data_IF_092588079043
#
_entry.id   IF_092588079043
#
_cell.length_a   1.000
_cell.length_b   1.000
_cell.length_c   1.000
_cell.angle_alpha   90.00
_cell.angle_beta   90.00
_cell.angle_gamma   90.00
#
_symmetry.space_group_name_H-M   'P 1'
#
loop_
_entity.id
_entity.type
_entity.pdbx_description
1 polymer ?
#
# COMPACT_ATOMS: atom_id res chain seq x y z
N UNK A 1 17.74 -4.41 2.74
CA UNK A 1 18.21 -5.06 1.32
C UNK A 1 19.20 -5.94 1.57
N UNK A 2 20.34 -5.25 2.01
CA UNK A 2 21.80 -6.52 2.11
C UNK A 2 21.57 -7.50 2.94
N UNK A 3 20.70 -8.33 4.15
CA UNK A 3 20.89 -8.71 4.22
C UNK A 3 19.65 -9.66 3.91
N UNK A 4 18.44 -9.37 3.19
CA UNK A 4 17.74 -9.90 2.38
C UNK A 4 18.51 -10.62 1.25
N UNK A 5 18.95 -9.97 0.16
CA UNK A 5 19.72 -10.62 -0.84
C UNK A 5 20.82 -11.50 -0.67
N UNK A 6 21.74 -11.36 0.31
CA UNK A 6 22.58 -12.38 0.82
C UNK A 6 22.51 -13.09 1.22
N UNK A 7 21.11 -13.25 2.29
CA UNK A 7 20.70 -14.42 2.98
C UNK A 7 19.64 -15.03 1.78
N UNK A 8 19.14 -14.19 1.56
CA UNK A 8 18.62 -15.33 0.28
C UNK A 8 19.66 -15.84 -0.66
N UNK A 9 20.49 -15.62 -0.98
CA UNK A 9 21.36 -16.71 -1.85
C UNK A 9 22.40 -17.74 -0.67
N UNK A 10 22.53 -17.24 0.20
CA UNK A 10 23.35 -18.65 1.17
C UNK A 10 22.29 -19.50 1.51
N UNK A 11 21.02 -19.28 1.96
CA UNK A 11 19.87 -19.63 2.06
C UNK A 11 19.67 -21.21 1.29
N UNK A 12 19.42 -20.64 -0.50
CA UNK A 12 18.83 -21.37 -1.10
C UNK A 12 19.81 -21.86 -2.09
N UNK A 13 21.19 -21.35 -2.54
CA UNK A 13 21.95 -21.79 -3.29
C UNK A 13 22.46 -22.96 -2.69
N UNK A 14 22.78 -23.05 -2.14
CA UNK A 14 22.82 -24.44 -0.91
C UNK A 14 21.47 -25.67 -1.34
N UNK A 15 20.98 -25.33 -1.74
CA UNK A 15 19.62 -26.14 -2.06
C UNK A 15 19.87 -26.94 -3.63
N UNK A 16 19.91 -25.78 -4.22
CA UNK A 16 20.13 -26.22 -5.45
C UNK A 16 21.63 -27.63 -5.71
N UNK A 17 22.13 -27.86 -4.95
CA UNK A 17 23.55 -28.63 -4.42
C UNK A 17 22.86 -29.81 -4.39
N UNK A 18 22.29 -29.50 -3.04
CA UNK A 18 21.31 -30.48 -2.25
C UNK A 18 20.32 -31.47 -3.11
N UNK A 19 19.48 -30.56 -3.69
CA UNK A 19 19.29 -30.90 -4.98
C UNK A 19 19.54 -32.26 -6.03
N UNK A 20 20.44 -31.78 -6.72
CA UNK A 20 21.58 -32.35 -7.51
C UNK A 20 22.02 -33.65 -7.04
N UNK A 21 22.32 -33.64 -5.42
CA UNK A 21 22.70 -34.88 -4.73
C UNK A 21 21.89 -35.83 -4.17
N UNK A 22 20.42 -35.38 -4.88
CA UNK A 22 19.34 -36.67 -4.67
C UNK A 22 18.42 -35.93 -3.72
N UNK A 23 19.12 -34.97 -2.69
CA UNK A 23 18.02 -34.98 -1.39
C UNK A 23 16.52 -34.40 -2.06
N UNK A 24 15.48 -35.19 -1.55
CA UNK A 24 13.91 -35.27 -2.08
C UNK A 24 13.48 -34.01 -0.75
N UNK A 25 12.46 -33.44 -1.76
CA UNK A 25 11.34 -32.43 -0.54
C UNK A 25 10.70 -32.71 0.97
N UNK A 26 10.30 -32.06 1.63
CA UNK A 26 9.46 -32.98 2.79
C UNK A 26 10.41 -33.89 3.49
N UNK A 27 11.19 -33.61 4.00
CA UNK A 27 11.86 -34.83 5.17
C UNK A 27 12.01 -34.54 5.83
N UNK A 28 11.59 -34.70 7.20
CA UNK A 28 12.09 -34.62 8.62
C UNK A 28 12.76 -35.19 8.93
N UNK A 29 13.40 -36.12 8.18
CA UNK A 29 14.78 -36.66 9.19
C UNK A 29 15.92 -37.17 7.68
N UNK A 30 16.89 -37.17 8.07
CA UNK A 30 17.79 -37.82 6.70
C UNK A 30 19.41 -38.13 7.38
N UNK A 31 19.52 -39.41 6.99
CA UNK A 31 20.89 -40.57 7.35
C UNK A 31 21.77 -39.96 6.79
N UNK A 32 21.70 -39.19 5.48
CA UNK A 32 23.41 -38.69 4.58
C UNK A 32 24.31 -37.87 5.68
N UNK A 33 24.96 -38.20 5.90
CA UNK A 33 25.85 -36.89 6.32
C UNK A 33 26.78 -35.54 5.32
N UNK A 34 27.06 -36.07 4.34
CA UNK A 34 27.23 -35.32 3.40
C UNK A 34 26.58 -33.96 3.24
N UNK A 35 25.19 -34.40 3.14
CA UNK A 35 24.11 -32.82 3.06
C UNK A 35 23.87 -31.98 4.27
N UNK A 36 24.54 -32.60 5.72
CA UNK A 36 24.29 -31.52 6.87
C UNK A 36 24.78 -30.38 6.59
N UNK A 37 26.41 -30.09 6.09
CA UNK A 37 27.08 -29.20 6.30
C UNK A 37 26.37 -28.03 5.20
N UNK A 38 25.70 -28.77 4.20
CA UNK A 38 25.05 -27.66 3.33
C UNK A 38 23.76 -27.43 3.81
N UNK A 39 23.35 -27.97 4.79
CA UNK A 39 21.62 -27.53 5.49
C UNK A 39 22.00 -26.51 6.54
N UNK A 40 23.70 -26.59 6.93
CA UNK A 40 24.14 -25.89 7.90
C UNK A 40 24.67 -24.27 7.21
N UNK A 41 24.68 -24.15 6.02
CA UNK A 41 24.65 -22.89 6.12
C UNK A 41 23.75 -22.47 5.30
N UNK A 42 22.99 -23.32 4.64
CA UNK A 42 21.38 -22.85 4.01
C UNK A 42 20.70 -22.11 5.48
N UNK A 43 20.39 -22.74 6.67
CA UNK A 43 19.95 -22.07 8.02
C UNK A 43 20.75 -21.32 8.21
N UNK A 44 21.90 -21.05 8.24
CA UNK A 44 22.71 -19.58 8.64
C UNK A 44 21.76 -18.47 7.45
N UNK A 45 21.82 -18.64 6.44
CA UNK A 45 21.35 -18.46 5.13
C UNK A 45 20.02 -17.28 6.16
N UNK A 46 18.99 -18.43 6.41
CA UNK A 46 17.70 -18.11 7.04
C UNK A 46 17.86 -16.96 7.93
N UNK A 47 18.91 -17.19 8.95
CA UNK A 47 19.56 -16.46 10.14
C UNK A 47 19.63 -14.86 9.68
N UNK A 48 20.52 -15.01 8.12
CA UNK A 48 20.34 -13.60 8.07
C UNK A 48 19.36 -13.22 7.32
N UNK A 49 18.47 -13.81 6.66
CA UNK A 49 16.97 -13.16 6.54
C UNK A 49 16.24 -12.88 7.79
N UNK A 50 15.97 -13.32 8.75
CA UNK A 50 15.53 -12.88 10.05
C UNK A 50 16.16 -12.11 10.51
N UNK A 51 17.61 -11.62 10.36
CA UNK A 51 18.08 -10.19 10.90
C UNK A 51 17.76 -9.27 9.40
N UNK A 52 17.07 -9.76 8.01
CA UNK A 52 16.65 -8.28 7.87
C UNK A 52 15.12 -7.80 7.73
N UNK A 53 14.42 -9.13 8.19
CA UNK A 53 13.29 -8.70 9.00
C UNK A 53 13.49 -7.74 9.86
N UNK A 54 14.14 -8.29 10.80
CA UNK A 54 14.42 -7.21 12.44
C UNK A 54 14.07 -6.00 12.27
N UNK A 55 15.29 -5.95 10.68
CA UNK A 55 15.76 -4.09 10.73
C UNK A 55 14.51 -3.41 9.54
N UNK A 56 14.00 -4.16 8.97
CA UNK A 56 12.65 -3.84 7.96
C UNK A 56 11.55 -3.60 9.05
N UNK A 57 11.41 -3.81 10.69
CA UNK A 57 10.50 -3.79 10.78
C UNK A 57 11.35 -2.15 11.47
N UNK A 58 12.39 -2.63 12.59
CA UNK A 58 13.52 -1.43 13.09
C UNK A 58 12.75 -0.07 12.05
N UNK A 59 13.36 -0.32 10.92
CA UNK A 59 12.98 0.99 9.85
C UNK A 59 11.89 1.54 9.94
N UNK A 60 10.93 0.98 10.09
CA UNK A 60 9.21 1.14 10.16
C UNK A 60 8.83 2.02 11.26
N UNK A 61 9.30 1.40 12.15
CA UNK A 61 9.31 1.66 14.00
C UNK A 61 9.64 3.13 14.10
N UNK A 62 11.50 3.21 13.13
CA UNK A 62 11.95 4.77 13.60
C UNK A 62 11.49 5.55 12.59
N UNK A 63 10.98 5.10 11.64
CA UNK A 63 10.03 6.04 10.14
C UNK A 63 9.00 6.65 10.74
N UNK A 64 7.82 5.82 11.71
CA UNK A 64 6.37 6.22 12.30
C UNK A 64 7.03 7.02 13.63
N UNK A 65 7.87 6.66 14.16
CA UNK A 65 8.58 7.72 15.47
C UNK A 65 8.85 8.84 14.75
N UNK A 66 9.32 9.37 13.70
CA UNK A 66 10.06 10.53 13.04
C UNK A 66 9.53 11.03 11.76
N UNK A 67 8.19 10.41 11.82
CA UNK A 67 7.03 11.36 10.36
C UNK A 67 6.65 12.77 10.31
N UNK A 68 6.87 13.03 11.59
CA UNK A 68 6.66 14.56 11.82
C UNK A 68 7.80 15.52 10.99
N UNK A 69 9.42 15.24 11.67
CA UNK A 69 10.27 15.12 10.68
C UNK A 69 10.53 15.18 9.07
N UNK A 70 10.26 13.94 8.98
CA UNK A 70 10.73 13.07 7.52
C UNK A 70 9.31 13.77 6.68
N UNK A 71 8.59 14.27 7.21
CA UNK A 71 6.96 14.47 6.35
C UNK A 71 7.52 15.82 4.79
N UNK A 72 6.96 14.61 3.81
CA UNK A 72 6.85 15.39 2.42
C UNK A 72 6.14 16.67 2.62
N UNK A 73 6.17 17.86 1.86
CA UNK A 73 5.78 18.85 1.82
C UNK A 73 5.15 19.18 0.39
N UNK A 74 5.57 18.27 -0.59
CA UNK A 74 5.79 18.88 -1.96
C UNK A 74 4.08 17.94 -2.75
N UNK A 75 4.45 16.69 -1.99
CA UNK A 75 3.62 15.63 -2.94
C UNK A 75 4.17 14.88 -3.63
N UNK A 76 6.02 15.21 -3.92
CA UNK A 76 6.22 14.28 -5.44
C UNK A 76 7.90 14.49 -4.62
N UNK A 77 8.56 13.74 -3.34
CA UNK A 77 9.75 13.57 -3.14
C UNK A 77 10.52 13.06 -3.87
N UNK A 78 10.41 12.34 -5.05
CA UNK A 78 11.50 11.74 -5.99
C UNK A 78 11.45 12.42 -7.27
N UNK A 79 10.70 12.98 -7.88
CA UNK A 79 10.37 13.85 -8.93
C UNK A 79 9.75 12.75 -10.02
N UNK A 80 8.28 11.99 -9.20
CA UNK A 80 7.86 10.80 -10.06
C UNK A 80 7.54 11.37 -11.39
N UNK A 81 7.12 10.68 -12.44
CA UNK A 81 6.68 10.96 -13.52
C UNK A 81 5.51 10.63 -13.86
N UNK A 82 4.41 9.77 -12.93
CA UNK A 82 2.87 9.59 -12.68
C UNK A 82 2.01 10.56 -11.90
N UNK A 83 0.92 10.05 -12.16
CA UNK A 83 0.10 11.04 -11.20
C UNK A 83 -0.38 11.19 -9.87
N UNK A 84 0.06 10.11 -9.36
CA UNK A 84 0.32 9.68 -7.82
C UNK A 84 1.16 10.55 -7.41
N UNK A 85 1.84 11.08 -8.01
CA UNK A 85 2.80 12.50 -7.36
C UNK A 85 2.68 13.38 -7.37
N UNK A 86 1.53 13.76 -8.24
CA UNK A 86 0.93 15.32 -8.50
C UNK A 86 -0.46 15.80 -7.16
N UNK A 87 -0.69 14.48 -6.49
CA UNK A 87 -1.43 15.12 -5.33
C UNK A 87 -0.34 15.44 -4.19
N UNK A 88 -1.71 15.82 -2.96
CA UNK A 88 -0.85 16.34 -1.43
C UNK A 88 -0.01 14.81 -1.12
N UNK A 89 0.63 14.65 0.33
CA UNK A 89 1.50 13.91 0.83
C UNK A 89 0.99 14.18 2.53
N UNK A 90 -0.21 13.44 3.15
CA UNK A 90 -1.05 12.50 1.96
C UNK A 90 -2.21 12.55 1.21
N UNK A 91 -3.05 12.14 0.13
CA UNK A 91 -3.72 12.75 -0.27
C UNK A 91 -5.27 12.57 0.34
N UNK A 92 -6.04 13.70 -0.37
CA UNK A 92 -6.86 13.86 0.62
C UNK A 92 -8.16 12.46 0.06
N UNK A 93 -9.27 12.37 0.34
CA UNK A 93 -9.97 11.79 0.22
C UNK A 93 -10.40 11.18 -1.10
N UNK A 94 -10.49 12.43 -2.07
CA UNK A 94 -11.08 12.36 -3.54
C UNK A 94 -9.79 12.46 -4.62
N UNK A 95 -8.70 12.08 -3.67
CA UNK A 95 -7.16 12.34 -4.68
C UNK A 95 -6.77 13.09 -5.30
N UNK A 96 -8.18 14.19 -6.52
CA UNK A 96 -8.10 15.41 -7.23
C UNK A 96 -9.22 16.16 -7.05
N UNK A 97 -8.88 17.40 -6.83
CA UNK A 97 -9.62 18.34 -6.96
C UNK A 97 -10.22 18.32 -8.12
N UNK A 98 -9.61 18.52 -9.30
CA UNK A 98 -9.91 18.61 -10.97
C UNK A 98 -9.65 17.11 -11.48
N UNK A 99 -10.61 16.34 -12.35
CA UNK A 99 -9.76 15.33 -13.02
C UNK A 99 -8.98 15.84 -14.04
N UNK A 100 -7.74 15.12 -13.49
CA UNK A 100 -6.22 15.68 -14.52
C UNK A 100 -6.78 15.25 -16.40
N UNK A 101 -5.93 15.81 -17.04
CA UNK A 101 -6.27 15.53 -18.29
C UNK A 101 -4.67 14.92 -18.69
N UNK A 102 -4.99 13.83 -19.24
CA UNK A 102 -4.20 12.43 -19.45
C UNK A 102 -3.57 12.89 -20.39
N UNK A 103 -2.49 13.30 -20.99
CA UNK A 103 -2.44 13.12 -21.87
C UNK A 103 -0.29 11.98 -22.35
N UNK A 104 -0.45 11.18 -23.12
CA UNK A 104 0.57 10.19 -23.27
C UNK A 104 0.75 9.03 -22.26
N UNK A 105 1.79 8.31 -21.98
CA UNK A 105 2.00 7.33 -20.85
C UNK A 105 2.67 8.57 -19.67
N UNK A 106 3.17 9.39 -19.60
CA UNK A 106 3.97 9.88 -18.28
C UNK A 106 3.31 11.55 -18.07
N UNK A 107 1.51 11.28 -17.53
CA UNK A 107 1.17 12.72 -18.04
C UNK A 107 1.03 13.47 -16.61
N UNK A 108 2.26 13.32 -15.63
CA UNK A 108 2.76 13.99 -15.10
C UNK A 108 3.73 14.51 -15.26
N UNK A 109 4.23 13.82 -15.66
CA UNK A 109 5.83 14.81 -16.54
C UNK A 109 5.42 15.44 -17.43
N UNK A 110 4.83 15.05 -17.92
CA UNK A 110 4.65 15.83 -19.84
C UNK A 110 3.79 17.48 -18.90
N UNK A 111 2.60 17.44 -17.17
CA UNK A 111 2.40 18.50 -17.08
C UNK A 111 3.57 19.43 -16.52
N UNK A 112 4.69 18.71 -15.71
CA UNK A 112 5.84 19.16 -15.09
C UNK A 112 6.93 20.00 -16.22
N UNK A 113 6.69 19.28 -17.59
CA UNK A 113 7.83 19.87 -18.63
C UNK A 113 7.00 21.18 -19.31
N UNK A 114 5.52 20.95 -19.86
CA UNK A 114 4.79 22.16 -20.16
C UNK A 114 4.59 23.61 -19.06
N UNK A 115 4.54 23.26 -17.72
CA UNK A 115 4.57 23.95 -17.09
C UNK A 115 6.30 24.96 -16.84
N UNK A 116 7.12 24.18 -17.16
CA UNK A 116 8.78 24.43 -16.79
C UNK A 116 8.82 25.51 -18.04
N UNK A 117 8.37 25.10 -19.48
CA UNK A 117 8.05 25.57 -21.08
C UNK A 117 7.64 26.77 -21.29
N UNK A 118 6.11 26.93 -20.33
CA UNK A 118 5.62 27.85 -20.46
C UNK A 118 5.85 29.16 -19.49
N UNK A 119 6.84 28.57 -18.31
CA UNK A 119 6.95 29.91 -17.44
C UNK A 119 5.66 29.81 -16.74
N UNK A 120 4.45 29.11 -16.60
CA UNK A 120 3.51 29.29 -16.48
C UNK A 120 3.14 29.55 -14.39
N UNK A 121 3.06 30.40 -14.55
CA UNK A 121 2.67 31.22 -12.65
C UNK A 121 1.48 29.83 -12.44
N UNK A 122 1.60 29.13 -11.08
CA UNK A 122 0.58 28.41 -10.90
C UNK A 122 -1.14 28.89 -11.11
N UNK A 123 -1.61 28.11 -12.29
CA UNK A 123 -2.70 28.52 -13.01
C UNK A 123 -3.60 28.88 -11.95
N UNK A 124 -4.59 29.77 -12.81
CA UNK A 124 -5.75 30.06 -12.06
C UNK A 124 -6.15 29.44 -11.35
N UNK A 125 -7.06 29.88 -10.11
CA UNK A 125 -7.70 28.41 -9.15
C UNK A 125 -8.65 27.73 -10.06
N UNK A 126 -8.56 26.55 -10.21
CA UNK A 126 -9.72 25.85 -11.00
C UNK A 126 -11.15 26.03 -10.36
N UNK A 127 -12.41 26.02 -11.43
CA UNK A 127 -13.50 26.14 -11.02
C UNK A 127 -13.78 24.29 -10.29
N UNK A 128 -14.22 24.42 -8.69
CA UNK A 128 -14.54 23.36 -8.28
C UNK A 128 -15.99 22.94 -7.60
N UNK A 129 -16.20 21.87 -8.56
CA UNK A 129 -17.43 21.20 -8.23
C UNK A 129 -17.69 20.17 -6.86
N UNK A 130 -18.65 20.21 -6.43
CA UNK A 130 -19.05 19.11 -5.13
C UNK A 130 -18.69 17.47 -5.64
N UNK A 131 -18.03 17.20 -5.20
CA UNK A 131 -17.46 15.53 -5.28
C UNK A 131 -18.59 14.95 -4.35
N UNK A 132 -18.85 13.62 -5.56
CA UNK A 132 -19.75 12.81 -4.19
C UNK A 132 -18.66 11.64 -4.17
N UNK A 133 -18.66 11.44 -2.38
CA UNK A 133 -18.17 10.19 -1.98
C UNK A 133 -19.08 9.01 -1.73
N UNK A 134 -18.29 7.57 -1.93
CA UNK A 134 -18.86 6.41 -0.64
C UNK A 134 -18.62 6.69 0.33
N UNK A 135 -19.97 6.43 1.51
CA UNK A 135 -19.63 6.05 2.79
C UNK A 135 -19.42 4.44 2.88
N UNK A 136 -18.76 4.83 4.17
CA UNK A 136 -18.15 3.35 4.69
C UNK A 136 -19.26 2.70 5.09
N UNK A 137 -19.29 1.21 4.76
CA UNK A 137 -19.97 0.38 5.59
C UNK A 137 -19.06 -0.75 6.23
N UNK A 138 -19.84 -1.08 7.11
CA UNK A 138 -19.42 -2.59 8.07
C UNK A 138 -19.90 -3.19 7.37
N UNK A 139 -20.29 -3.70 6.27
CA UNK A 139 -21.15 -4.92 5.56
C UNK A 139 -19.92 -5.76 5.44
N UNK A 140 -18.95 -5.86 4.63
CA UNK A 140 -17.91 -6.64 4.55
C UNK A 140 -17.27 -7.09 5.79
N UNK A 141 -16.77 -6.21 7.02
CA UNK A 141 -16.35 -6.75 7.71
C UNK A 141 -17.54 -8.05 8.36
N UNK A 142 -19.05 -7.64 8.55
CA UNK A 142 -19.88 -8.55 9.17
C UNK A 142 -20.06 -10.02 7.96
N UNK A 143 -19.86 -9.77 7.21
CA UNK A 143 -19.93 -11.19 5.92
C UNK A 143 -18.79 -11.74 6.24
N UNK A 144 -17.22 -11.00 6.85
CA UNK A 144 -16.09 -11.54 6.90
C UNK A 144 -16.40 -12.31 8.35
N UNK A 145 -16.71 -11.90 9.37
CA UNK A 145 -16.89 -12.50 10.13
C UNK A 145 -17.76 -13.75 10.29
N UNK A 146 -18.87 -14.12 9.43
CA UNK A 146 -20.50 -15.16 9.48
C UNK A 146 -19.30 -15.98 8.41
N UNK A 147 -18.57 -15.54 7.23
CA UNK A 147 -17.99 -16.58 6.64
C UNK A 147 -16.91 -17.31 7.53
N UNK A 148 -16.03 -16.83 8.36
CA UNK A 148 -14.78 -17.50 9.21
C UNK A 148 -15.42 -18.26 9.98
N UNK A 149 -16.95 -17.80 10.80
CA UNK A 149 -17.49 -18.93 11.60
C UNK A 149 -17.97 -20.23 10.72
N UNK A 150 -18.84 -19.98 9.37
CA UNK A 150 -19.13 -20.42 8.20
C UNK A 150 -17.59 -21.99 8.65
N UNK A 151 -16.66 -21.15 7.71
CA UNK A 151 -15.42 -21.90 7.33
C UNK A 151 -15.26 -22.92 8.39
N UNK A 152 -14.90 -22.34 10.08
CA UNK A 152 -14.72 -22.94 11.08
C UNK A 152 -15.62 -24.14 11.49
N UNK A 153 -16.76 -24.26 11.30
CA UNK A 153 -18.34 -24.69 11.58
C UNK A 153 -17.83 -25.86 10.40
N UNK A 154 -17.83 -26.06 9.08
CA UNK A 154 -17.88 -26.60 7.77
C UNK A 154 -16.16 -27.79 8.45
N UNK A 155 -15.13 -27.27 8.75
CA UNK A 155 -14.08 -28.12 9.14
C UNK A 155 -14.39 -29.07 10.30
N UNK A 156 -15.14 -29.00 11.74
CA UNK A 156 -15.70 -29.46 12.55
C UNK A 156 -17.24 -30.07 12.48
N UNK A 157 -18.06 -30.33 11.08
CA UNK A 157 -18.64 -30.67 10.65
C UNK A 157 -19.86 -30.17 11.92
N UNK A 158 -19.95 -29.22 12.31
CA UNK A 158 -20.68 -28.10 13.55
C UNK A 158 -22.09 -27.75 12.33
N UNK A 159 -23.27 -28.80 11.62
CA UNK A 159 -24.13 -28.20 10.96
C UNK A 159 -25.05 -27.25 11.29
N UNK A 160 -25.52 -26.99 12.49
CA UNK A 160 -26.48 -26.11 13.16
C UNK A 160 -26.01 -24.64 12.99
N UNK A 161 -24.60 -24.66 13.35
CA UNK A 161 -23.75 -22.99 12.62
C UNK A 161 -23.15 -22.94 11.63
N UNK A 162 -23.01 -23.62 10.95
CA UNK A 162 -22.73 -23.56 9.35
C UNK A 162 -24.50 -22.69 8.79
N UNK A 163 -25.68 -23.46 9.06
CA UNK A 163 -26.74 -22.94 8.83
C UNK A 163 -26.76 -21.42 9.44
N UNK A 164 -26.72 -21.61 10.75
CA UNK A 164 -26.76 -20.08 11.40
C UNK A 164 -25.80 -18.94 10.56
N UNK A 165 -24.45 -19.24 10.27
CA UNK A 165 -23.84 -18.06 9.61
C UNK A 165 -23.79 -18.09 8.28
N UNK A 166 -24.35 -19.07 7.46
CA UNK A 166 -24.77 -18.70 6.28
C UNK A 166 -26.04 -17.75 6.16
N UNK A 167 -26.93 -18.06 6.91
CA UNK A 167 -28.38 -17.02 7.66
C UNK A 167 -27.81 -15.99 7.56
N UNK A 168 -26.64 -15.65 8.98
CA UNK A 168 -26.37 -14.27 8.98
C UNK A 168 -25.71 -13.30 7.82
N UNK A 169 -24.42 -14.46 7.16
CA UNK A 169 -24.35 -13.62 5.62
C UNK A 169 -25.60 -13.20 4.87
N UNK A 170 -26.07 -13.93 4.51
CA UNK A 170 -27.28 -13.60 3.77
C UNK A 170 -28.18 -12.16 3.83
N UNK A 171 -28.62 -12.93 5.77
CA UNK A 171 -28.92 -11.65 6.08
C UNK A 171 -28.13 -9.72 5.96
N UNK A 172 -27.11 -10.17 6.12
CA UNK A 172 -26.28 -9.00 5.93
C UNK A 172 -26.16 -8.64 4.60
N UNK A 173 -25.92 -9.38 3.60
CA UNK A 173 -26.00 -8.66 1.83
C UNK A 173 -27.70 -8.40 1.83
N UNK A 174 -28.57 -8.77 2.11
CA UNK A 174 -30.20 -8.22 1.91
C UNK A 174 -29.77 -7.48 2.79
N UNK A 175 -29.55 -6.49 3.99
CA UNK A 175 -29.16 -5.33 4.82
C UNK A 175 -28.94 -4.28 3.42
N UNK A 176 -27.47 -4.72 3.41
CA UNK A 176 -26.68 -4.26 2.00
C UNK A 176 -27.43 -3.69 0.84
N UNK A 177 -28.28 -4.67 0.11
CA UNK A 177 -28.62 -4.79 -1.32
C UNK A 177 -30.02 -3.42 -0.76
N UNK A 178 -30.47 -3.27 0.24
CA UNK A 178 -31.28 -2.56 0.48
C UNK A 178 -31.00 -1.15 0.96
N UNK A 179 -30.12 -0.72 1.11
CA UNK A 179 -29.31 0.32 1.17
C UNK A 179 -29.51 1.49 0.50
N UNK A 180 -30.45 2.30 0.56
CA UNK A 180 -30.89 3.68 -0.10
C UNK A 180 -29.96 4.51 -0.33
N UNK A 181 -29.02 4.95 0.96
CA UNK A 181 -27.89 6.10 1.03
C UNK A 181 -26.52 5.43 1.32
N UNK A 182 -25.65 5.57 -0.35
CA UNK A 182 -24.80 5.18 -0.14
C UNK A 182 -23.91 5.96 -0.15
N UNK A 183 -23.70 7.20 -0.30
CA UNK A 183 -23.11 8.69 -0.99
C UNK A 183 -23.07 9.71 0.14
N UNK A 184 -22.28 10.43 0.17
CA UNK A 184 -22.30 11.91 0.60
C UNK A 184 -21.27 12.82 0.57
N UNK A 185 -21.89 14.22 0.00
CA UNK A 185 -21.16 14.95 -0.98
C UNK A 185 -20.14 15.72 -0.24
N UNK A 186 -18.92 16.23 -0.94
CA UNK A 186 -17.89 17.20 0.10
C UNK A 186 -18.59 18.03 -0.99
N UNK A 187 -18.85 19.65 -0.48
CA UNK A 187 -19.12 20.77 -0.80
C UNK A 187 -18.05 20.71 -1.45
N UNK A 188 -18.43 21.97 -2.80
CA UNK A 188 -16.88 22.48 -4.05
C UNK A 188 -16.25 23.48 -2.82
N UNK A 189 -17.05 24.31 -1.59
CA UNK A 189 -16.36 25.37 -0.81
C UNK A 189 -15.13 24.46 -0.22
N UNK A 190 -15.59 23.36 0.47
CA UNK A 190 -14.37 22.15 1.58
C UNK A 190 -13.46 21.68 0.54
N UNK A 191 -13.91 21.49 -0.89
CA UNK A 191 -12.71 20.77 -1.66
C UNK A 191 -11.96 22.32 -2.41
N UNK A 192 -12.11 23.62 -2.46
CA UNK A 192 -11.39 24.30 -2.45
C UNK A 192 -10.49 25.15 -1.33
N UNK A 193 -11.12 24.98 -0.02
CA UNK A 193 -10.47 24.90 1.23
C UNK A 193 -9.16 24.20 0.95
N UNK A 194 -9.70 22.73 0.92
CA UNK A 194 -8.16 21.80 0.95
C UNK A 194 -7.61 22.24 0.09
N UNK A 195 -7.90 22.21 -1.47
CA UNK A 195 -6.56 22.09 -2.40
C UNK A 195 -5.93 23.70 -2.25
N UNK A 196 -6.40 24.62 -1.89
CA UNK A 196 -6.04 25.71 -1.42
C UNK A 196 -4.73 25.63 -0.23
N UNK A 197 -5.15 24.83 0.30
CA UNK A 197 -3.97 24.45 1.63
C UNK A 197 -2.78 23.88 1.13
N UNK A 198 -2.90 22.92 0.29
CA UNK A 198 -2.18 22.14 -0.51
C UNK A 198 -1.42 23.28 -1.54
N UNK A 199 -1.96 23.91 -2.08
CA UNK A 199 -1.32 24.86 -3.48
C UNK A 199 0.06 25.49 -2.65
N UNK A 200 -0.52 26.17 -1.29
CA UNK A 200 -0.11 27.02 -0.69
C UNK A 200 1.37 26.39 0.25
N UNK A 201 0.84 25.24 0.77
CA UNK A 201 2.25 24.03 1.49
C UNK A 201 2.82 23.71 0.04
N UNK A 202 2.93 23.73 -1.23
CA UNK A 202 3.63 23.16 -2.22
C UNK A 202 4.40 24.37 -2.38
N UNK A 203 3.95 25.41 -2.55
CA UNK A 203 4.88 26.96 -3.11
C UNK A 203 5.80 26.83 -2.28
N UNK A 204 5.11 27.58 -0.72
CA UNK A 204 6.64 27.73 0.39
C UNK A 204 7.34 26.42 0.35
N UNK A 205 7.14 25.49 -0.09
CA UNK A 205 8.28 24.46 0.04
C UNK A 205 9.46 23.94 -1.59
N UNK A 206 8.65 25.09 -2.68
CA UNK A 206 9.16 24.73 -4.02
C UNK A 206 10.23 26.41 -3.22
N UNK A 207 9.92 27.15 -2.76
CA UNK A 207 10.54 28.66 -2.62
C UNK A 207 11.70 28.33 -1.45
N UNK A 208 11.56 27.27 -0.45
CA UNK A 208 12.61 26.90 0.25
C UNK A 208 13.67 25.95 -0.48
N UNK A 209 13.56 25.27 -1.44
CA UNK A 209 14.17 24.12 -2.33
C UNK A 209 15.02 25.27 -3.47
N UNK A 210 14.28 26.60 -4.05
CA UNK A 210 15.52 27.34 -4.78
C UNK A 210 16.49 27.85 -4.06
N UNK A 211 17.66 27.23 -4.76
CA UNK A 211 18.96 27.75 -4.32
C UNK A 211 19.12 29.19 -4.20
N UNK A 212 19.65 29.85 -3.00
CA UNK A 212 19.52 31.24 -2.57
C UNK A 212 20.42 32.11 -3.92
N UNK A 213 19.77 32.84 -4.62
CA UNK A 213 20.96 32.96 -5.81
C UNK A 213 22.04 33.80 -4.86
#
# INVERSE_FOLDING_TARGET
FWFWITGFYVAFMPLYVLGLMGMTRRMQHYDVPEWHPWLLVAAGGAGLILVGIGLQVAQLVVSIRRRDALRDLTGDPWNGRSLEWATSSPPPAFNFAVIPTVEGEEAYWGIKQRAQEQQVQPGSEPDYETIEMPRNSPTGFVCAFFATIMGFALIWHIWWMVAVAALGAFATFVVFAWRDRDEYQIPAGEVARLDRVYRAARASAHDQLRPVA
#
